data_IF_043940098697
#
_entry.id   IF_043940098697
#
_cell.length_a   1.000
_cell.length_b   1.000
_cell.length_c   1.000
_cell.angle_alpha   90.00
_cell.angle_beta   90.00
_cell.angle_gamma   90.00
#
_symmetry.space_group_name_H-M   'P 1'
#
loop_
_entity.id
_entity.type
_entity.pdbx_description
1 polymer ?
#
# COMPACT_ATOMS: atom_id res chain seq x y z
N UNK A 1 -8.23 -12.91 3.88
CA UNK A 1 -7.86 -14.20 3.34
C UNK A 1 -9.58 -14.81 2.92
N UNK A 2 -10.51 -14.86 3.87
CA UNK A 2 -11.63 -15.26 3.19
C UNK A 2 -12.23 -14.91 2.03
N UNK A 3 -12.32 -13.58 1.41
CA UNK A 3 -12.62 -13.14 0.45
C UNK A 3 -11.92 -13.64 -0.31
N UNK A 4 -10.53 -13.02 -0.78
CA UNK A 4 -9.79 -13.99 -1.68
C UNK A 4 -10.01 -15.16 -1.86
N UNK A 5 -10.47 -16.59 -0.82
CA UNK A 5 -10.12 -17.49 -1.14
C UNK A 5 -11.55 -18.09 -1.67
N UNK A 6 -12.63 -17.40 -1.43
CA UNK A 6 -13.99 -17.02 -2.16
C UNK A 6 -13.95 -16.81 -3.68
N UNK A 7 -13.64 -15.44 -3.79
CA UNK A 7 -13.01 -15.29 -5.35
C UNK A 7 -12.11 -16.04 -6.58
N UNK A 8 -10.85 -16.65 -5.59
CA UNK A 8 -10.56 -17.94 -6.45
C UNK A 8 -11.20 -18.92 -6.47
N UNK A 9 -12.45 -19.32 -5.65
CA UNK A 9 -13.19 -20.53 -6.36
C UNK A 9 -13.98 -19.96 -7.17
N UNK A 10 -14.62 -18.56 -7.20
CA UNK A 10 -15.50 -18.13 -8.15
C UNK A 10 -14.90 -17.70 -9.59
N UNK A 11 -13.88 -17.01 -9.66
CA UNK A 11 -13.60 -16.22 -10.77
C UNK A 11 -11.92 -17.23 -11.53
N UNK A 12 -11.88 -17.74 -12.12
CA UNK A 12 -10.91 -18.55 -12.97
C UNK A 12 -9.75 -17.65 -13.35
N UNK A 13 -10.13 -16.36 -13.97
CA UNK A 13 -9.39 -15.51 -14.74
C UNK A 13 -9.14 -13.87 -14.69
N UNK A 14 -8.65 -13.83 -13.52
CA UNK A 14 -8.61 -12.40 -13.01
C UNK A 14 -6.75 -12.53 -13.19
N UNK A 15 -6.37 -10.88 -13.49
CA UNK A 15 -4.88 -10.76 -13.33
C UNK A 15 -4.82 -9.79 -12.98
N UNK A 16 -5.61 -8.51 -12.20
CA UNK A 16 -5.26 -7.86 -11.47
C UNK A 16 -5.82 -8.06 -10.20
N UNK A 17 -5.26 -7.62 -9.12
CA UNK A 17 -5.60 -7.49 -7.99
C UNK A 17 -5.79 -5.99 -7.09
N UNK A 18 -6.32 -5.11 -7.19
CA UNK A 18 -6.03 -3.94 -5.78
C UNK A 18 -6.68 -4.17 -4.54
N UNK A 19 -5.86 -4.14 -3.55
CA UNK A 19 -6.58 -3.89 -2.41
C UNK A 19 -6.26 -2.13 -1.50
N UNK A 20 -7.14 -2.23 -0.71
CA UNK A 20 -7.37 -0.62 0.18
C UNK A 20 -5.89 -0.42 0.65
N UNK A 21 -5.48 -1.11 1.13
CA UNK A 21 -4.51 -1.41 1.90
C UNK A 21 -3.14 -2.68 1.98
N UNK A 22 -2.32 -2.11 2.70
CA UNK A 22 -1.22 -3.37 2.91
C UNK A 22 -1.58 -5.22 3.71
N UNK A 23 -2.36 -4.55 4.22
CA UNK A 23 -2.67 -5.95 5.07
C UNK A 23 -3.28 -6.32 4.60
N UNK A 24 -4.50 -5.99 3.80
CA UNK A 24 -5.61 -6.57 2.72
C UNK A 24 -4.85 -7.27 1.52
N UNK A 25 -3.70 -6.95 0.97
CA UNK A 25 -3.11 -7.78 0.02
C UNK A 25 -2.01 -8.58 0.48
N UNK A 26 -1.95 -8.70 1.94
CA UNK A 26 -0.57 -9.50 2.23
C UNK A 26 -1.75 -10.91 2.32
N UNK A 27 -3.00 -10.63 3.07
CA UNK A 27 -4.05 -11.63 2.66
C UNK A 27 -4.71 -12.39 1.51
N UNK A 28 -4.69 -11.24 0.41
CA UNK A 28 -4.94 -12.14 -0.72
C UNK A 28 -3.56 -12.81 -1.54
N UNK A 29 -2.52 -12.36 -1.07
CA UNK A 29 -1.33 -12.94 -1.88
C UNK A 29 -1.22 -14.43 -0.82
N UNK A 30 -1.07 -13.95 0.29
CA UNK A 30 -0.99 -15.73 1.00
C UNK A 30 -1.76 -16.39 0.27
N UNK A 31 -3.60 -16.07 0.08
CA UNK A 31 -4.56 -16.73 -0.50
C UNK A 31 -4.21 -17.40 -1.91
N UNK A 32 -3.50 -16.82 -3.02
CA UNK A 32 -3.20 -17.11 -4.61
C UNK A 32 -2.34 -17.70 -4.17
N UNK A 33 -0.89 -17.47 -3.43
CA UNK A 33 0.04 -18.49 -2.88
C UNK A 33 -0.58 -20.09 -2.71
N UNK A 34 -1.30 -20.78 -1.58
CA UNK A 34 -1.52 -21.17 -1.31
C UNK A 34 -2.60 -22.18 -2.36
N UNK A 35 -3.51 -21.13 -3.55
CA UNK A 35 -4.31 -21.88 -4.36
C UNK A 35 -3.32 -21.99 -5.13
N UNK A 36 -1.87 -21.79 -5.86
CA UNK A 36 -0.93 -21.58 -6.70
C UNK A 36 -1.27 -20.67 -8.11
N UNK A 37 -1.56 -19.93 -7.86
CA UNK A 37 -2.61 -18.55 -8.45
C UNK A 37 -1.85 -17.77 -8.77
N UNK A 38 -0.91 -16.84 -7.89
CA UNK A 38 0.02 -15.61 -7.95
C UNK A 38 0.75 -15.42 -9.27
N UNK A 39 1.38 -16.47 -9.67
CA UNK A 39 2.09 -16.27 -11.13
C UNK A 39 1.22 -15.77 -11.79
N UNK A 40 1.26 -14.38 -12.67
CA UNK A 40 0.86 -13.33 -13.65
C UNK A 40 -0.26 -12.49 -13.27
N UNK A 41 -0.24 -12.77 -11.79
CA UNK A 41 -1.61 -11.75 -11.53
C UNK A 41 -0.52 -10.26 -11.03
N UNK A 42 -1.00 -8.97 -11.40
CA UNK A 42 -0.49 -7.79 -11.32
C UNK A 42 -1.40 -7.62 -9.75
N UNK A 43 -0.27 -7.38 -8.54
CA UNK A 43 -1.31 -6.58 -7.29
C UNK A 43 -0.58 -5.74 -6.95
N UNK A 44 -1.56 -4.44 -6.35
CA UNK A 44 -1.51 -3.05 -5.89
C UNK A 44 -1.72 -2.93 -4.96
N UNK A 45 -1.57 -1.93 -3.86
CA UNK A 45 -2.04 -1.99 -2.48
C UNK A 45 -1.41 -0.31 -2.26
N UNK A 46 -1.76 0.35 -1.35
CA UNK A 46 -1.77 1.45 -0.17
C UNK A 46 -0.79 1.20 1.12
N UNK A 47 0.22 2.04 1.19
CA UNK A 47 0.20 2.61 2.46
C UNK A 47 2.08 2.37 2.65
N UNK A 48 2.81 1.42 2.36
CA UNK A 48 3.84 1.69 2.29
C UNK A 48 4.97 1.07 3.39
N UNK A 49 4.15 -0.18 3.97
CA UNK A 49 5.00 -1.30 4.35
C UNK A 49 5.93 -1.59 4.03
N UNK A 50 7.37 -2.30 4.43
CA UNK A 50 8.33 -2.75 4.30
C UNK A 50 8.37 -3.91 4.07
N UNK A 51 7.54 -4.81 4.57
CA UNK A 51 7.26 -6.12 4.21
C UNK A 51 6.58 -5.82 2.25
N UNK A 52 5.96 -4.76 1.99
CA UNK A 52 5.32 -4.65 0.76
C UNK A 52 6.64 -4.80 -0.43
N UNK A 53 7.63 -3.65 0.13
CA UNK A 53 8.78 -3.84 -0.91
C UNK A 53 9.30 -5.17 -0.80
N UNK A 54 9.39 -5.52 0.14
CA UNK A 54 10.22 -6.92 0.23
C UNK A 54 9.70 -7.75 -0.89
N UNK A 55 7.87 -7.71 -1.08
CA UNK A 55 7.33 -8.46 -2.23
C UNK A 55 7.29 -8.22 -3.55
N UNK A 56 7.67 -6.37 -3.84
CA UNK A 56 7.51 -6.57 -4.80
C UNK A 56 9.06 -6.84 -5.27
N UNK A 57 10.49 -6.65 -4.52
CA UNK A 57 11.11 -7.42 -5.09
C UNK A 57 11.59 -8.78 -5.13
N UNK A 58 10.35 -9.49 -4.53
CA UNK A 58 10.60 -11.30 -4.44
C UNK A 58 9.54 -11.06 -5.84
N UNK A 59 8.92 -10.07 -6.52
CA UNK A 59 7.94 -10.57 -7.39
C UNK A 59 6.50 -10.95 -6.92
N UNK A 60 5.97 -11.12 -5.80
CA UNK A 60 4.63 -11.53 -5.50
C UNK A 60 3.66 -10.27 -5.18
N UNK A 61 4.49 -8.70 -5.57
CA UNK A 61 3.74 -7.93 -5.97
C UNK A 61 4.32 -6.50 -6.69
N UNK A 62 3.38 -6.08 -7.87
CA UNK A 62 3.68 -5.12 -8.72
C UNK A 62 4.29 -3.68 -8.24
N UNK A 63 3.18 -2.92 -7.64
CA UNK A 63 3.73 -1.84 -6.84
C UNK A 63 2.87 -1.89 -5.86
N UNK A 64 3.62 -0.27 -5.43
CA UNK A 64 2.20 0.28 -4.16
C UNK A 64 2.44 1.37 -4.07
N UNK A 65 1.34 2.29 -3.57
CA UNK A 65 1.47 3.61 -2.97
C UNK A 65 1.88 3.95 -1.60
N UNK A 66 2.97 4.60 -1.39
CA UNK A 66 3.44 4.61 -0.69
C UNK A 66 2.61 5.59 0.30
N UNK A 67 2.40 6.12 1.46
CA UNK A 67 2.14 7.15 2.42
C UNK A 67 3.04 7.25 3.23
N UNK A 68 3.00 8.53 3.73
CA UNK A 68 3.97 9.26 5.04
C UNK A 68 3.02 9.21 6.21
N UNK A 69 2.82 8.07 6.70
CA UNK A 69 1.89 8.35 8.43
C UNK A 69 2.86 9.60 8.77
N UNK A 70 4.25 9.38 9.13
CA UNK A 70 5.07 10.00 9.89
C UNK A 70 4.75 11.53 9.61
N UNK A 71 5.17 11.95 8.60
CA UNK A 71 4.66 13.02 7.75
C UNK A 71 3.41 14.36 7.60
N UNK A 72 2.37 12.95 7.64
CA UNK A 72 1.25 13.13 7.86
C UNK A 72 0.81 13.44 9.64
N UNK A 73 1.53 13.05 10.52
CA UNK A 73 1.00 13.07 11.69
C UNK A 73 1.52 14.30 12.41
N UNK A 74 2.72 14.52 12.06
CA UNK A 74 3.50 15.50 12.26
C UNK A 74 2.89 16.80 11.40
N UNK A 75 2.38 17.15 9.99
CA UNK A 75 1.95 18.20 9.32
C UNK A 75 0.99 18.53 10.16
N UNK A 76 -0.46 16.96 10.38
CA UNK A 76 -1.45 17.57 11.77
C UNK A 76 -1.43 18.24 12.80
N UNK A 77 -0.10 17.61 13.56
CA UNK A 77 0.47 18.96 14.71
C UNK A 77 0.61 20.28 14.55
N UNK A 78 1.50 20.15 13.54
CA UNK A 78 2.11 21.61 13.35
C UNK A 78 0.56 22.43 12.76
N UNK A 79 -0.41 21.72 11.92
CA UNK A 79 -1.47 23.07 11.75
C UNK A 79 -2.39 23.36 13.31
N UNK A 80 -2.46 22.04 13.60
CA UNK A 80 -2.77 22.45 15.16
C UNK A 80 -2.36 23.60 15.70
N UNK A 81 -0.94 23.69 15.96
CA UNK A 81 -0.19 25.03 16.62
C UNK A 81 -0.55 26.04 15.73
N UNK A 82 -0.42 25.83 14.47
CA UNK A 82 -0.58 27.06 14.34
C UNK A 82 -2.15 27.57 14.07
N UNK A 83 -3.31 26.83 14.25
CA UNK A 83 -4.52 27.35 14.69
C UNK A 83 -4.83 27.81 15.93
N UNK A 84 -3.99 27.44 16.69
CA UNK A 84 -4.09 28.07 18.31
C UNK A 84 -3.14 29.17 18.31
N UNK A 85 -2.20 29.28 17.92
CA UNK A 85 -1.89 30.69 17.65
C UNK A 85 -2.41 31.67 17.16
N UNK A 86 -3.46 31.38 16.55
CA UNK A 86 -3.91 32.66 15.53
C UNK A 86 -3.31 32.72 14.01
N UNK A 87 -2.73 31.77 13.86
CA UNK A 87 -1.74 32.02 12.40
C UNK A 87 -2.44 31.45 11.34
N UNK A 88 -2.10 32.06 10.10
CA UNK A 88 -2.53 31.54 8.88
C UNK A 88 -2.20 29.84 8.24
N UNK A 89 -3.20 29.58 8.14
CA UNK A 89 -2.91 27.89 7.35
C UNK A 89 -4.04 27.42 5.93
N UNK A 90 -3.32 26.69 5.49
CA UNK A 90 -4.53 26.06 4.34
C UNK A 90 -5.32 25.13 4.71
N UNK A 91 -6.67 25.72 4.57
CA UNK A 91 -7.82 24.31 4.73
C UNK A 91 -7.22 23.57 3.92
N UNK A 92 -6.44 22.97 2.76
CA UNK A 92 -6.37 21.77 2.69
C UNK A 92 -4.87 21.46 2.14
N UNK A 93 -4.29 20.15 2.93
CA UNK A 93 -2.76 20.59 2.75
C UNK A 93 -2.50 19.19 2.05
N UNK A 94 -2.44 18.96 0.94
CA UNK A 94 -2.12 17.56 -0.01
C UNK A 94 -0.32 17.02 0.76
N UNK A 95 -0.60 15.53 0.47
CA UNK A 95 0.85 15.08 0.92
C UNK A 95 1.09 14.08 -0.32
N UNK A 96 2.23 14.29 -0.88
CA UNK A 96 3.02 13.65 -1.56
C UNK A 96 3.03 11.87 -1.21
N UNK A 97 2.66 11.02 -2.31
CA UNK A 97 1.98 9.77 -1.73
C UNK A 97 3.94 9.21 -2.77
N UNK A 98 4.87 8.18 -2.72
CA UNK A 98 5.94 7.96 -3.03
C UNK A 98 4.94 6.18 -4.32
N UNK A 99 5.16 6.44 -5.15
CA UNK A 99 4.96 5.24 -5.58
C UNK A 99 6.72 4.17 -5.69
N UNK A 100 5.95 3.30 -4.93
CA UNK A 100 7.77 1.80 -4.63
C UNK A 100 7.39 1.13 -6.09
N UNK A 101 8.41 0.82 -6.59
CA UNK A 101 8.18 -0.49 -7.51
C UNK A 101 9.53 -1.30 -7.78
N UNK A 102 9.84 -2.10 -8.66
CA UNK A 102 10.74 -3.15 -8.40
C UNK A 102 12.62 -2.32 -9.01
N UNK A 103 12.09 -0.65 -8.81
CA UNK A 103 13.12 -0.13 -9.32
C UNK A 103 13.86 0.73 -8.15
N UNK A 104 12.97 0.72 -7.30
CA UNK A 104 13.48 1.44 -6.31
C UNK A 104 12.69 0.83 -4.85
N UNK A 105 12.41 -0.19 -5.05
CA UNK A 105 12.02 -0.87 -4.05
C UNK A 105 13.45 -1.57 -2.80
N UNK A 106 14.45 -1.74 -3.20
CA UNK A 106 15.69 -1.94 -2.40
C UNK A 106 16.10 -0.70 -1.91
N UNK A 107 15.68 0.35 -2.05
CA UNK A 107 16.56 1.65 -1.27
C UNK A 107 15.03 2.33 -0.40
N UNK A 108 13.77 1.74 -0.62
CA UNK A 108 12.89 1.81 -0.02
C UNK A 108 13.09 2.05 1.10
N UNK A 109 12.53 2.74 2.40
CA UNK A 109 12.60 2.32 4.12
C UNK A 109 10.86 2.52 4.21
N UNK A 110 10.28 1.75 4.63
CA UNK A 110 8.92 1.44 5.17
C UNK A 110 9.06 1.79 6.40
N UNK A 111 7.58 1.78 6.79
CA UNK A 111 7.38 1.42 8.53
C UNK A 111 6.78 0.24 9.12
#
# INVERSE_FOLDING_TARGET
MTIMDNWLQQYTDFNVVFAINDGSLQGAIASMQAANRLEGVKSYAIDGQQQMADYILEGKQTAEAAQGPYSMGKGAVELLIKHFNGEPYEYENLLEVTLITKDNAADYVGF
#
